data_IF_965756642351
#
_entry.id   IF_965756642351
#
_cell.length_a   1.000
_cell.length_b   1.000
_cell.length_c   1.000
_cell.angle_alpha   90.00
_cell.angle_beta   90.00
_cell.angle_gamma   90.00
#
_symmetry.space_group_name_H-M   'P 1'
#
loop_
_entity.id
_entity.type
_entity.pdbx_description
1 polymer ?
#
# COMPACT_ATOMS: atom_id res chain seq x y z
N UNK A 1 45.20 10.07 -40.54
CA UNK A 1 45.08 8.46 -40.37
C UNK A 1 43.60 7.87 -40.02
N UNK A 2 43.03 7.55 -41.08
CA UNK A 2 42.45 6.46 -41.59
C UNK A 2 42.18 5.59 -40.14
N UNK A 3 41.04 4.56 -40.38
CA UNK A 3 40.80 4.09 -38.81
C UNK A 3 39.09 3.13 -39.09
N UNK A 4 38.84 2.53 -40.26
CA UNK A 4 38.06 2.07 -40.68
C UNK A 4 37.64 0.71 -39.78
N UNK A 5 35.36 0.10 -40.04
CA UNK A 5 35.25 -1.11 -39.86
C UNK A 5 34.82 -1.38 -38.78
N UNK A 6 34.03 -2.52 -38.37
CA UNK A 6 32.94 -3.03 -39.57
C UNK A 6 31.83 -3.46 -39.25
N UNK A 7 30.92 -3.75 -39.49
CA UNK A 7 29.32 -3.97 -39.59
C UNK A 7 30.01 -5.84 -40.16
N UNK A 8 29.16 -6.35 -39.04
CA UNK A 8 28.90 -7.82 -39.22
C UNK A 8 27.34 -8.61 -39.64
N UNK A 9 26.79 -8.61 -40.52
CA UNK A 9 25.85 -9.24 -40.78
C UNK A 9 26.10 -10.95 -41.27
N UNK A 10 24.97 -12.01 -40.17
CA UNK A 10 25.41 -12.81 -40.29
C UNK A 10 23.53 -13.37 -40.79
N UNK A 11 23.62 -14.20 -41.85
CA UNK A 11 22.52 -14.80 -42.52
C UNK A 11 21.32 -15.92 -41.77
N UNK A 12 20.60 -15.74 -42.66
CA UNK A 12 19.08 -16.96 -42.22
C UNK A 12 19.43 -18.62 -42.28
N UNK A 13 18.91 -19.17 -42.02
CA UNK A 13 18.00 -20.57 -42.93
C UNK A 13 17.85 -21.07 -41.54
N UNK A 14 16.88 -21.86 -41.25
CA UNK A 14 15.49 -22.50 -42.81
C UNK A 14 14.69 -23.21 -41.78
N UNK A 15 13.57 -23.43 -42.90
CA UNK A 15 12.62 -24.51 -42.61
C UNK A 15 11.31 -25.03 -41.69
N UNK A 16 10.25 -24.60 -41.89
CA UNK A 16 9.12 -25.14 -42.12
C UNK A 16 8.13 -26.65 -41.77
N UNK A 17 7.54 -26.27 -41.04
CA UNK A 17 5.91 -27.55 -41.17
C UNK A 17 4.70 -27.47 -40.23
N UNK A 18 4.16 -27.21 -41.24
CA UNK A 18 2.54 -27.77 -41.07
C UNK A 18 1.49 -28.01 -40.10
N UNK A 19 0.48 -26.69 -40.14
CA UNK A 19 -0.19 -26.66 -38.87
C UNK A 19 -1.20 -28.29 -38.56
N UNK A 20 -1.62 -27.44 -37.54
CA UNK A 20 -2.87 -28.71 -36.70
C UNK A 20 -4.17 -27.22 -36.91
N UNK A 21 -5.23 -27.25 -37.46
CA UNK A 21 -6.41 -26.62 -36.54
C UNK A 21 -7.01 -28.11 -35.66
N UNK A 22 -7.13 -27.54 -34.45
CA UNK A 22 -8.50 -27.83 -33.55
C UNK A 22 -8.71 -26.89 -32.87
N UNK A 23 -10.68 -26.99 -33.42
CA UNK A 23 -11.52 -26.22 -32.40
C UNK A 23 -12.00 -27.39 -30.77
N UNK A 24 -11.06 -26.32 -29.89
CA UNK A 24 -12.10 -27.15 -28.86
C UNK A 24 -12.42 -26.36 -27.45
N UNK A 25 -13.64 -25.97 -28.10
CA UNK A 25 -13.93 -25.57 -26.53
C UNK A 25 -14.62 -26.86 -25.38
N UNK A 26 -13.72 -26.77 -24.51
CA UNK A 26 -13.93 -28.26 -23.17
C UNK A 26 -13.81 -27.11 -21.87
N UNK A 27 -14.60 -27.12 -21.49
CA UNK A 27 -14.94 -26.62 -19.95
C UNK A 27 -14.88 -27.82 -18.93
N UNK A 28 -13.81 -28.07 -17.92
CA UNK A 28 -13.73 -29.11 -17.29
C UNK A 28 -12.87 -29.12 -15.54
N UNK A 29 -13.19 -28.43 -14.49
CA UNK A 29 -12.27 -28.55 -13.50
C UNK A 29 -11.19 -29.21 -12.80
N UNK A 30 -10.04 -28.92 -12.69
CA UNK A 30 -9.64 -29.37 -11.32
C UNK A 30 -8.26 -30.35 -11.01
N UNK A 31 -7.30 -30.23 -10.16
CA UNK A 31 -5.91 -30.50 -9.53
C UNK A 31 -4.56 -30.10 -10.22
N UNK A 32 -3.95 -29.39 -9.74
CA UNK A 32 -2.65 -30.44 -9.69
C UNK A 32 -1.36 -28.82 -9.81
N UNK A 33 -1.25 -28.77 -8.75
CA UNK A 33 0.53 -27.87 -8.99
C UNK A 33 1.23 -27.21 -9.61
N UNK A 34 0.97 -25.79 -9.52
CA UNK A 34 2.21 -24.69 -9.92
C UNK A 34 2.47 -23.97 -8.90
N UNK A 35 3.21 -24.14 -7.74
CA UNK A 35 3.85 -23.56 -7.03
C UNK A 35 4.19 -22.19 -7.86
N UNK A 36 4.04 -20.94 -7.79
CA UNK A 36 5.04 -19.81 -8.08
C UNK A 36 3.95 -18.60 -6.94
N UNK A 37 4.25 -18.50 -6.13
CA UNK A 37 4.43 -17.74 -4.56
C UNK A 37 5.42 -16.70 -5.18
N UNK A 38 4.73 -15.89 -6.16
CA UNK A 38 4.99 -14.84 -6.23
C UNK A 38 4.15 -13.74 -6.20
N UNK A 39 3.76 -13.77 -4.68
CA UNK A 39 2.63 -12.47 -4.01
C UNK A 39 3.02 -11.69 -4.62
N UNK A 40 3.02 -10.80 -6.03
CA UNK A 40 2.10 -9.48 -6.56
C UNK A 40 0.75 -9.45 -5.49
N UNK A 41 0.90 -9.02 -4.49
CA UNK A 41 -0.28 -8.36 -4.20
C UNK A 41 -0.36 -7.20 -5.04
N UNK A 42 -1.50 -7.30 -6.07
CA UNK A 42 -2.21 -6.46 -6.57
C UNK A 42 -2.79 -5.62 -5.62
N UNK A 43 -2.28 -4.55 -5.25
CA UNK A 43 -2.82 -3.71 -4.66
C UNK A 43 -4.81 -3.32 -4.97
N UNK A 44 -5.49 -4.44 -5.05
CA UNK A 44 -6.67 -4.06 -4.77
C UNK A 44 -7.31 -2.74 -4.52
N UNK A 45 -7.47 -1.52 -4.71
CA UNK A 45 -8.08 -0.69 -4.02
C UNK A 45 -9.57 -1.02 -3.46
N UNK A 46 -9.93 -1.64 -3.53
CA UNK A 46 -11.55 -2.26 -2.40
C UNK A 46 -11.28 -1.00 -1.48
N UNK A 47 -11.99 -0.21 -1.00
CA UNK A 47 -12.50 0.46 0.00
C UNK A 47 -12.90 -0.18 1.33
N UNK A 48 -11.81 -1.07 1.96
CA UNK A 48 -12.09 -2.01 2.40
C UNK A 48 -12.35 -1.77 3.95
N UNK A 49 -12.96 -2.33 4.99
CA UNK A 49 -12.75 -1.98 6.60
C UNK A 49 -11.20 -2.23 6.94
N UNK A 50 -10.86 -1.46 7.70
CA UNK A 50 -9.13 -1.67 7.92
C UNK A 50 -8.86 -2.88 8.23
N UNK A 51 -8.41 -3.73 8.42
CA UNK A 51 -7.51 -5.37 9.16
C UNK A 51 -6.65 -5.10 9.92
N UNK A 52 -6.81 -6.12 10.89
CA UNK A 52 -5.67 -6.29 11.88
C UNK A 52 -4.61 -6.46 11.43
N UNK A 53 -3.38 -5.96 11.12
CA UNK A 53 -2.13 -6.32 10.40
C UNK A 53 -1.62 -7.66 11.00
N UNK A 54 -1.23 -8.22 10.21
CA UNK A 54 -0.81 -10.19 10.95
C UNK A 54 0.83 -9.80 11.29
N UNK A 55 0.77 -10.75 12.38
CA UNK A 55 2.51 -10.45 13.53
C UNK A 55 2.21 -9.07 13.54
N UNK A 56 1.21 -8.59 14.34
CA UNK A 56 2.08 -7.08 14.43
C UNK A 56 2.83 -6.59 13.22
N UNK A 57 2.81 -5.99 12.90
CA UNK A 57 3.30 -5.54 11.18
C UNK A 57 3.11 -3.63 11.73
N UNK A 58 4.48 -2.64 12.45
CA UNK A 58 4.23 -1.23 12.16
C UNK A 58 5.36 -0.70 11.36
N UNK A 59 4.77 0.10 10.63
CA UNK A 59 5.32 1.04 9.67
C UNK A 59 6.44 1.97 10.18
N UNK A 60 7.23 2.66 9.67
CA UNK A 60 7.46 3.99 10.43
C UNK A 60 7.04 5.14 10.95
N UNK A 61 7.82 5.25 12.30
CA UNK A 61 6.22 6.23 13.28
C UNK A 61 6.47 7.59 12.55
N UNK A 62 5.00 7.66 12.61
CA UNK A 62 4.94 9.55 12.59
C UNK A 62 4.07 9.83 13.78
N UNK A 63 4.44 11.25 14.08
CA UNK A 63 3.61 12.15 15.08
C UNK A 63 2.59 12.84 14.53
N UNK A 64 1.52 12.81 15.24
CA UNK A 64 0.02 13.52 15.39
C UNK A 64 0.85 15.42 14.39
N UNK A 65 0.80 15.87 13.73
CA UNK A 65 0.58 17.41 13.31
C UNK A 65 -0.88 17.98 12.96
N UNK A 66 -1.13 18.94 13.80
CA UNK A 66 -2.73 19.28 13.47
C UNK A 66 -2.27 20.82 12.97
N UNK A 67 -0.64 20.65 12.62
CA UNK A 67 -0.45 22.25 11.62
C UNK A 67 -0.19 22.32 10.38
N UNK A 68 -0.73 20.57 9.71
CA UNK A 68 -0.48 20.13 8.47
C UNK A 68 -0.78 21.07 7.33
N UNK A 69 -0.43 21.56 6.82
CA UNK A 69 -0.88 22.95 5.16
C UNK A 69 -1.56 21.85 4.66
N UNK A 70 -2.94 22.35 3.77
CA UNK A 70 -3.73 21.66 3.08
C UNK A 70 -4.04 20.01 3.41
N UNK A 71 -4.80 19.49 4.76
CA UNK A 71 -5.11 18.62 4.98
C UNK A 71 -6.02 18.53 3.85
N UNK A 72 -6.28 16.66 4.05
CA UNK A 72 -6.71 15.90 3.01
C UNK A 72 -6.52 14.11 3.85
N UNK A 73 -7.98 13.74 3.44
CA UNK A 73 -8.16 12.78 4.19
C UNK A 73 -7.43 11.31 3.38
N UNK A 74 -6.74 10.59 3.85
CA UNK A 74 -6.12 9.52 3.49
C UNK A 74 -6.34 7.75 3.90
N UNK A 75 -6.80 7.29 3.31
CA UNK A 75 -6.81 5.87 3.66
C UNK A 75 -6.28 4.53 4.57
N UNK A 76 -6.47 4.02 5.68
CA UNK A 76 -5.60 3.13 5.83
C UNK A 76 -6.08 2.11 5.84
N UNK A 77 -5.32 1.24 5.19
CA UNK A 77 -5.68 -0.72 5.21
C UNK A 77 -5.56 -1.31 6.07
N UNK A 78 -5.07 -1.10 7.08
CA UNK A 78 -4.44 -1.54 8.15
C UNK A 78 -4.04 -1.26 9.55
N UNK A 79 -4.46 -2.02 10.63
CA UNK A 79 -3.91 -1.67 12.42
C UNK A 79 -3.49 -2.97 13.00
N UNK A 80 -2.79 -2.30 14.08
CA UNK A 80 -2.08 -3.20 14.72
C UNK A 80 -2.64 -2.98 16.42
N UNK A 81 -2.66 -3.92 17.12
CA UNK A 81 -2.95 -3.18 18.58
C UNK A 81 -1.58 -2.98 19.15
N UNK A 82 -1.27 -2.18 20.19
CA UNK A 82 -0.31 -1.63 20.87
C UNK A 82 -0.89 -2.18 22.54
N UNK A 83 -1.63 -1.81 22.86
CA UNK A 83 -1.95 -2.09 24.31
C UNK A 83 -3.60 -2.32 24.17
N UNK A 84 -4.47 -2.85 25.26
CA UNK A 84 -6.05 -2.92 25.07
C UNK A 84 -6.53 -1.55 24.79
N UNK A 85 -6.09 0.14 25.02
CA UNK A 85 -6.72 1.20 24.56
C UNK A 85 -6.08 1.81 23.69
N UNK A 86 -5.02 1.11 23.17
CA UNK A 86 -4.01 1.86 21.77
C UNK A 86 -3.68 1.14 20.65
N UNK A 87 -4.07 1.84 19.50
CA UNK A 87 -3.83 1.09 18.46
C UNK A 87 -2.63 2.27 17.61
N UNK A 88 -1.93 1.32 16.32
CA UNK A 88 -1.21 2.15 15.38
C UNK A 88 -1.90 1.91 13.98
N UNK A 89 -2.41 2.92 13.49
CA UNK A 89 -2.90 2.49 12.00
C UNK A 89 -1.97 2.45 11.30
N UNK A 90 -1.46 1.99 10.63
CA UNK A 90 -0.52 1.38 9.25
C UNK A 90 -1.18 2.00 7.72
N UNK A 91 -0.30 3.20 7.27
CA UNK A 91 -1.02 3.76 6.16
C UNK A 91 0.23 4.06 4.81
N UNK A 92 -0.03 4.78 3.98
CA UNK A 92 1.39 5.15 2.86
C UNK A 92 0.80 6.36 2.67
N UNK A 93 1.98 7.19 2.97
CA UNK A 93 2.49 8.75 2.72
C UNK A 93 3.55 8.82 2.12
N UNK A 94 3.96 10.27 2.09
CA UNK A 94 4.94 10.90 0.93
C UNK A 94 5.94 10.94 2.67
N UNK A 95 7.67 11.11 2.20
CA UNK A 95 8.66 11.68 3.25
C UNK A 95 8.34 12.18 4.36
N UNK A 96 8.36 11.31 5.38
CA UNK A 96 8.09 12.45 6.58
C UNK A 96 8.92 13.59 6.66
N UNK A 97 9.73 14.15 6.29
CA UNK A 97 10.45 15.00 6.42
C UNK A 97 9.47 16.60 5.56
N UNK A 98 8.78 15.73 4.72
CA UNK A 98 7.82 16.47 3.81
C UNK A 98 6.37 16.60 4.14
N UNK A 99 5.79 15.57 4.38
CA UNK A 99 4.63 15.18 4.70
C UNK A 99 4.17 14.71 6.04
N UNK A 100 3.52 15.41 6.79
CA UNK A 100 3.02 14.87 8.36
C UNK A 100 1.36 14.17 8.02
N UNK A 101 1.03 13.99 9.15
CA UNK A 101 -0.23 13.41 9.48
C UNK A 101 -0.87 13.77 10.79
N UNK A 102 -2.36 13.71 10.50
CA UNK A 102 -3.04 14.28 11.80
C UNK A 102 -4.32 13.20 11.73
N UNK A 103 -4.72 12.75 13.03
CA UNK A 103 -6.41 12.01 13.44
C UNK A 103 -7.08 12.50 14.02
N UNK A 104 -8.40 12.58 14.05
CA UNK A 104 -9.94 12.66 14.89
C UNK A 104 -10.00 10.98 14.86
N UNK A 105 -10.71 10.96 16.35
CA UNK A 105 -10.99 9.67 16.58
C UNK A 105 -12.50 9.89 17.03
N UNK A 106 -13.40 9.42 16.66
CA UNK A 106 -15.04 9.01 16.70
C UNK A 106 -15.18 7.48 17.40
N UNK A 107 -15.38 7.71 18.82
CA UNK A 107 -15.46 6.00 19.54
C UNK A 107 -17.07 5.82 19.97
N UNK A 108 -17.51 4.69 19.33
CA UNK A 108 -18.81 4.50 20.19
C UNK A 108 -18.64 3.10 21.20
N UNK A 109 -19.63 2.45 21.06
CA UNK A 109 -19.58 0.74 21.92
C UNK A 109 -19.52 -0.28 21.10
N UNK A 110 -19.62 -0.08 20.17
CA UNK A 110 -19.17 -0.37 19.09
C UNK A 110 -17.90 -0.62 17.80
N UNK A 111 -17.65 0.42 17.78
CA UNK A 111 -16.58 1.25 16.56
C UNK A 111 -15.99 2.23 17.01
N UNK A 112 -14.30 2.09 15.74
CA UNK A 112 -13.73 3.46 16.88
C UNK A 112 -13.12 3.78 15.08
N UNK A 113 -14.23 4.59 14.81
CA UNK A 113 -13.45 5.24 13.84
C UNK A 113 -12.37 6.52 13.83
N UNK A 114 -11.64 6.55 12.31
CA UNK A 114 -10.36 7.06 12.22
C UNK A 114 -10.74 8.01 11.22
N UNK A 115 -10.52 9.25 11.43
CA UNK A 115 -10.10 10.38 10.11
C UNK A 115 -8.58 10.57 10.29
N UNK A 116 -8.10 9.59 9.38
CA UNK A 116 -6.65 9.89 9.37
C UNK A 116 -6.23 10.96 8.04
N UNK A 117 -5.56 11.98 8.05
CA UNK A 117 -5.43 13.47 7.32
C UNK A 117 -3.91 13.31 7.01
N UNK A 118 -3.62 13.51 6.15
CA UNK A 118 -2.09 13.90 5.26
C UNK A 118 -2.15 15.19 4.83
N UNK A 119 -0.88 15.86 4.83
CA UNK A 119 -0.86 17.08 4.43
C UNK A 119 0.61 17.65 4.18
N UNK A 120 1.17 18.88 3.77
CA UNK A 120 2.68 19.09 3.61
C UNK A 120 3.12 19.62 5.01
N UNK A 121 4.27 19.13 5.83
CA UNK A 121 4.53 20.03 7.16
C UNK A 121 4.73 21.90 6.44
N UNK A 122 4.45 22.29 7.52
CA UNK A 122 4.37 23.76 7.45
C UNK A 122 5.93 24.09 6.83
N UNK A 123 7.13 23.89 7.47
CA UNK A 123 8.54 23.67 7.35
C UNK A 123 8.78 23.26 5.79
N UNK A 124 8.13 22.51 5.36
CA UNK A 124 8.17 21.68 3.73
C UNK A 124 7.74 22.91 2.93
N UNK A 125 6.89 23.50 3.10
CA UNK A 125 6.15 24.38 2.20
C UNK A 125 7.41 25.32 1.55
N UNK A 126 7.21 24.63 -0.19
CA UNK A 126 7.85 25.64 -1.42
C UNK A 126 9.57 24.29 -1.43
N UNK A 127 9.61 23.82 0.08
CA UNK A 127 10.99 22.63 -0.57
C UNK A 127 10.61 21.42 -1.77
N UNK A 128 11.84 21.23 -1.86
CA UNK A 128 11.36 19.61 -2.93
C UNK A 128 11.42 18.54 -2.14
N UNK A 129 10.46 17.69 -2.05
CA UNK A 129 10.18 16.72 -1.72
C UNK A 129 10.88 15.58 -2.91
N UNK A 130 10.65 14.61 -2.27
CA UNK A 130 11.06 13.21 -3.01
C UNK A 130 9.85 12.52 -3.17
N UNK A 131 9.59 12.11 -4.59
CA UNK A 131 8.32 11.29 -5.02
C UNK A 131 8.37 9.58 -4.28
N UNK A 132 8.38 9.66 -3.17
CA UNK A 132 8.68 8.06 -2.31
C UNK A 132 7.46 7.88 -1.45
N UNK A 133 6.89 6.85 -1.56
CA UNK A 133 5.80 6.45 -0.76
C UNK A 133 6.47 5.27 0.59
N UNK A 134 6.30 5.67 1.95
CA UNK A 134 6.53 5.46 2.83
C UNK A 134 5.18 4.59 3.68
N UNK A 135 5.92 3.25 3.99
CA UNK A 135 4.75 3.07 4.87
C UNK A 135 4.15 3.55 6.00
N UNK A 136 3.91 4.06 6.62
CA UNK A 136 3.47 4.44 7.82
C UNK A 136 2.80 4.20 8.98
N UNK A 137 3.18 4.46 10.58
CA UNK A 137 2.01 4.26 11.53
C UNK A 137 1.96 5.25 12.02
N UNK A 138 0.55 5.75 12.94
CA UNK A 138 0.62 6.15 13.74
C UNK A 138 -0.01 6.24 14.99
N UNK A 139 0.21 6.27 16.01
CA UNK A 139 -0.52 5.93 17.63
C UNK A 139 -1.37 6.15 17.82
N UNK A 140 -2.52 5.96 18.32
CA UNK A 140 -3.70 6.17 18.79
C UNK A 140 -4.29 6.31 19.74
N UNK A 141 -4.15 7.40 21.10
CA UNK A 141 -4.72 6.42 22.30
C UNK A 141 -6.38 6.32 21.94
N UNK A 142 -6.76 5.49 22.76
CA UNK A 142 -8.05 5.52 22.87
C UNK A 142 -8.86 5.28 23.99
N UNK A 143 -10.51 6.25 24.31
CA UNK A 143 -10.68 6.23 25.49
C UNK A 143 -11.09 5.05 26.05
N UNK A 144 -11.50 4.27 25.62
CA UNK A 144 -11.73 2.88 26.44
C UNK A 144 -11.14 1.47 25.54
N UNK A 145 -11.04 0.20 26.12
CA UNK A 145 -10.08 -0.57 25.89
C UNK A 145 -11.08 -0.82 24.28
N UNK A 146 -10.16 -1.25 23.10
CA UNK A 146 -10.91 -1.42 21.82
C UNK A 146 -11.70 -3.12 21.82
N UNK A 147 -11.29 -4.31 22.81
CA UNK A 147 -11.77 -5.06 22.82
C UNK A 147 -12.18 -5.74 20.98
N UNK A 148 -13.76 -6.01 21.38
CA UNK A 148 -14.43 -6.69 19.67
C UNK A 148 -14.79 -5.40 18.97
N UNK A 149 -14.83 -4.05 19.61
CA UNK A 149 -14.80 -2.94 18.22
C UNK A 149 -14.08 -2.82 16.81
N UNK A 150 -15.16 -2.98 16.16
CA UNK A 150 -14.35 -2.28 14.98
C UNK A 150 -13.58 -1.24 14.55
N UNK A 151 -12.30 -1.16 13.64
CA UNK A 151 -12.02 -0.52 13.47
C UNK A 151 -11.97 0.28 12.21
N UNK A 152 -12.40 1.31 12.19
CA UNK A 152 -12.90 2.16 10.65
C UNK A 152 -11.94 3.63 10.36
N UNK A 153 -11.52 3.42 8.69
CA UNK A 153 -10.83 4.75 8.38
C UNK A 153 -12.56 5.48 8.07
N UNK A 154 -12.36 7.18 8.06
CA UNK A 154 -13.24 7.62 8.03
C UNK A 154 -12.93 7.96 6.10
N UNK A 155 -14.59 8.17 5.24
CA UNK A 155 -14.06 8.30 3.82
C UNK A 155 -13.98 9.68 3.46
#
# INVERSE_FOLDING_TARGET
MYGTRGRRLIAAAAATLIGLAITACGSTENSGDQTKSGSSSAATTTTGTPTEAPNGQIGRAFAANPAIVSPHSIPFDSYTRLAPDKIAVNFQTGSPECYGVDAAVTETSSTVTVDLKSGTLPEAVGKMCTMIAVFGTLEISLKAPLGDRKVLSAK
#
